data_IF_834813696671
#
_entry.id   IF_834813696671
#
_cell.length_a   1.000
_cell.length_b   1.000
_cell.length_c   1.000
_cell.angle_alpha   90.00
_cell.angle_beta   90.00
_cell.angle_gamma   90.00
#
_symmetry.space_group_name_H-M   'P 1'
#
loop_
_entity.id
_entity.type
_entity.pdbx_description
1 polymer ?
#
# COMPACT_ATOMS: atom_id res chain seq x y z
N UNK A 1 37.61 76.19 30.24
CA UNK A 1 36.61 75.32 30.08
C UNK A 1 35.52 75.05 28.61
N UNK A 2 36.24 73.96 27.72
CA UNK A 2 34.99 74.49 26.79
C UNK A 2 35.29 73.10 25.95
N UNK A 3 35.44 71.84 26.20
CA UNK A 3 35.69 70.46 25.08
C UNK A 3 34.66 69.61 25.24
N UNK A 4 33.15 69.77 25.62
CA UNK A 4 32.85 68.89 25.89
C UNK A 4 31.42 68.99 24.79
N UNK A 5 31.08 69.38 24.11
CA UNK A 5 29.78 69.55 23.27
C UNK A 5 30.19 69.07 22.06
N UNK A 6 31.59 69.00 21.38
CA UNK A 6 31.52 68.41 19.93
C UNK A 6 31.24 66.85 19.82
N UNK A 7 31.25 66.21 20.71
CA UNK A 7 31.10 64.74 20.02
C UNK A 7 29.97 64.33 20.51
N UNK A 8 28.88 64.88 20.54
CA UNK A 8 27.87 64.55 20.34
C UNK A 8 26.79 64.51 19.36
N UNK A 9 26.98 65.46 18.38
CA UNK A 9 26.51 65.58 16.61
C UNK A 9 26.88 64.79 15.55
N UNK A 10 27.34 63.82 15.93
CA UNK A 10 27.91 62.96 14.88
C UNK A 10 27.11 61.45 14.85
N UNK A 11 26.66 61.07 15.46
CA UNK A 11 25.32 59.91 15.19
C UNK A 11 24.12 60.18 14.34
N UNK A 12 24.64 61.58 13.39
CA UNK A 12 23.53 61.73 12.57
C UNK A 12 23.31 60.41 11.57
N UNK A 13 22.49 59.54 11.97
CA UNK A 13 21.13 58.73 11.28
C UNK A 13 21.86 58.56 9.79
N UNK A 14 22.43 57.25 9.95
CA UNK A 14 22.81 55.82 9.06
C UNK A 14 20.98 55.47 8.37
N UNK A 15 20.57 56.41 7.95
CA UNK A 15 18.70 55.54 7.65
C UNK A 15 19.73 54.59 6.44
N UNK A 16 19.89 53.35 7.03
CA UNK A 16 19.45 52.18 6.23
C UNK A 16 18.09 52.10 5.51
N UNK A 17 17.63 52.63 4.86
CA UNK A 17 16.25 52.82 4.12
C UNK A 17 16.71 51.22 3.10
N UNK A 18 16.49 50.17 4.32
CA UNK A 18 16.05 48.85 3.17
C UNK A 18 15.42 48.89 2.57
N UNK A 19 14.99 49.44 1.13
CA UNK A 19 14.54 49.37 -0.11
C UNK A 19 13.96 48.16 -0.32
N UNK A 20 13.11 47.60 0.55
CA UNK A 20 12.41 46.62 -0.08
C UNK A 20 11.65 46.42 -1.21
N UNK A 21 12.81 46.65 -2.31
CA UNK A 21 12.44 45.99 -3.65
C UNK A 21 11.02 45.42 -3.70
N UNK A 22 10.12 45.22 -3.89
CA UNK A 22 8.51 44.76 -4.20
C UNK A 22 8.94 44.31 -5.52
N UNK A 23 9.64 43.48 -5.70
CA UNK A 23 9.00 42.94 -7.01
C UNK A 23 8.19 41.93 -7.37
N UNK A 24 7.58 42.72 -7.89
CA UNK A 24 5.82 41.87 -8.81
C UNK A 24 6.36 40.62 -9.25
N UNK A 25 5.74 39.77 -8.96
CA UNK A 25 5.59 38.36 -10.05
C UNK A 25 5.52 38.83 -11.22
N UNK A 26 6.38 38.48 -12.02
CA UNK A 26 5.64 38.36 -14.14
C UNK A 26 4.79 37.27 -14.57
N UNK A 27 3.89 38.09 -15.55
CA UNK A 27 3.32 37.29 -16.00
C UNK A 27 3.43 35.69 -16.37
N UNK A 28 4.78 35.99 -17.16
CA UNK A 28 5.52 34.69 -17.69
C UNK A 28 5.88 34.07 -16.48
N UNK A 29 5.90 34.57 -15.18
CA UNK A 29 6.82 33.55 -13.60
C UNK A 29 5.38 32.85 -13.44
N UNK A 30 4.38 33.08 -13.53
CA UNK A 30 2.91 33.06 -12.85
C UNK A 30 2.57 31.94 -14.40
N UNK A 31 2.15 31.87 -15.22
CA UNK A 31 2.70 31.00 -16.31
C UNK A 31 3.49 29.56 -16.22
N UNK A 32 4.60 30.07 -16.07
CA UNK A 32 5.25 28.97 -15.45
C UNK A 32 5.17 28.04 -14.33
N UNK A 33 4.97 29.09 -13.52
CA UNK A 33 4.43 28.12 -12.16
C UNK A 33 2.95 27.06 -12.38
N UNK A 34 2.03 27.85 -12.96
CA UNK A 34 1.10 26.90 -13.42
C UNK A 34 1.41 25.85 -14.10
N UNK A 35 2.01 26.04 -14.84
CA UNK A 35 2.31 24.74 -15.56
C UNK A 35 3.07 23.70 -14.51
N UNK A 36 3.75 23.96 -14.33
CA UNK A 36 4.82 23.08 -13.30
C UNK A 36 4.11 22.88 -11.66
N UNK A 37 2.78 23.67 -11.54
CA UNK A 37 1.67 23.29 -10.45
C UNK A 37 1.00 21.96 -11.41
N UNK A 38 0.53 22.09 -12.54
CA UNK A 38 -0.19 21.15 -13.00
C UNK A 38 0.20 19.81 -13.53
N UNK A 39 1.37 19.79 -13.94
CA UNK A 39 2.29 18.53 -14.19
C UNK A 39 2.52 17.60 -12.86
N UNK A 40 2.61 18.25 -11.59
CA UNK A 40 2.66 17.91 -9.87
C UNK A 40 1.53 17.29 -9.63
N UNK A 41 0.57 18.14 -10.19
CA UNK A 41 -0.74 17.74 -9.88
C UNK A 41 -1.25 16.48 -10.77
N UNK A 42 -0.64 16.10 -11.74
CA UNK A 42 -1.39 14.94 -12.60
C UNK A 42 -0.17 13.97 -12.21
N UNK A 43 0.69 14.09 -11.84
CA UNK A 43 1.63 13.26 -10.86
C UNK A 43 0.88 12.50 -9.48
N UNK A 44 0.27 13.08 -8.77
CA UNK A 44 0.22 12.92 -7.38
C UNK A 44 -1.35 12.35 -7.79
N UNK A 45 -2.04 12.40 -8.88
CA UNK A 45 -3.21 11.59 -8.84
C UNK A 45 -3.22 10.91 -9.51
N UNK A 46 -2.06 9.98 -10.65
CA UNK A 46 -1.49 9.11 -10.60
C UNK A 46 -1.15 8.47 -10.09
N UNK A 47 -0.17 8.46 -8.59
CA UNK A 47 0.23 8.32 -7.75
C UNK A 47 -1.08 7.29 -6.84
N UNK A 48 -2.09 8.12 -6.42
CA UNK A 48 -3.10 7.99 -5.60
C UNK A 48 -3.88 6.64 -6.48
N UNK A 49 -3.92 6.90 -7.95
CA UNK A 49 -4.77 6.05 -8.59
C UNK A 49 -4.14 4.34 -8.38
N UNK A 50 -2.71 4.72 -8.45
CA UNK A 50 -1.63 3.17 -7.88
C UNK A 50 -1.91 2.69 -6.82
N UNK A 51 -1.68 3.37 -5.66
CA UNK A 51 -2.25 3.23 -4.06
C UNK A 51 -3.10 2.58 -4.03
N UNK A 52 -4.39 2.89 -4.64
CA UNK A 52 -5.38 2.71 -4.03
C UNK A 52 -5.82 1.25 -5.26
N UNK A 53 -5.42 0.83 -6.08
CA UNK A 53 -5.09 -0.27 -6.63
C UNK A 53 -4.37 -1.48 -5.54
N UNK A 54 -3.19 -1.60 -5.18
CA UNK A 54 -2.46 -1.84 -4.84
C UNK A 54 -2.75 -2.11 -3.40
N UNK A 55 -3.81 -1.13 -2.64
CA UNK A 55 -4.42 -1.54 -1.35
C UNK A 55 -5.46 -2.48 -1.52
N UNK A 56 -6.05 -2.54 -2.54
CA UNK A 56 -7.39 -3.55 -2.98
C UNK A 56 -6.75 -4.85 -3.24
N UNK A 57 -5.94 -4.84 -4.11
CA UNK A 57 -5.08 -5.59 -3.96
C UNK A 57 -4.58 -6.96 -3.11
N UNK A 58 -3.69 -5.64 -2.22
CA UNK A 58 -3.45 -6.13 -0.65
C UNK A 58 -4.62 -6.72 0.50
N UNK A 59 -6.03 -6.08 0.03
CA UNK A 59 -7.06 -6.78 0.80
C UNK A 59 -7.13 -7.84 0.68
N UNK A 60 -7.35 -8.19 -0.68
CA UNK A 60 -7.74 -9.80 -1.50
C UNK A 60 -7.10 -10.15 -1.00
N UNK A 61 -5.68 -10.44 -1.65
CA UNK A 61 -4.87 -10.99 -0.72
C UNK A 61 -4.33 -11.83 0.72
N UNK A 62 -4.94 -10.73 1.54
CA UNK A 62 -5.00 -11.09 2.72
C UNK A 62 -6.09 -11.55 2.90
N UNK A 63 -7.22 -11.63 2.52
CA UNK A 63 -8.73 -12.16 2.49
C UNK A 63 -8.33 -13.65 1.83
N UNK A 64 -8.21 -14.10 0.95
CA UNK A 64 -7.23 -15.39 0.24
C UNK A 64 -7.21 -16.32 1.59
N UNK A 65 -5.73 -15.27 2.11
CA UNK A 65 -4.81 -16.06 3.17
C UNK A 65 -5.54 -16.51 4.12
N UNK A 66 -6.93 -15.92 4.42
CA UNK A 66 -7.70 -15.84 5.35
C UNK A 66 -8.69 -17.21 5.56
N UNK A 67 -9.29 -17.55 4.20
CA UNK A 67 -9.57 -18.70 3.99
C UNK A 67 -8.82 -19.52 3.10
N UNK A 68 -7.90 -19.53 3.04
CA UNK A 68 -6.91 -21.20 2.99
C UNK A 68 -6.63 -20.87 4.22
N UNK A 69 -6.06 -20.52 5.17
CA UNK A 69 -5.86 -20.78 6.64
C UNK A 69 -6.96 -21.82 7.48
N UNK A 70 -8.63 -21.18 7.37
CA UNK A 70 -9.69 -21.74 7.95
C UNK A 70 -9.93 -23.04 6.90
N UNK A 71 -9.33 -23.28 6.06
CA UNK A 71 -9.59 -24.64 5.18
C UNK A 71 -8.62 -25.95 5.94
N UNK A 72 -7.02 -25.12 5.83
CA UNK A 72 -5.92 -25.69 6.37
C UNK A 72 -6.93 -26.34 7.87
N UNK A 73 -6.99 -25.15 8.62
CA UNK A 73 -7.59 -26.03 9.81
C UNK A 73 -8.81 -26.68 9.87
N UNK A 74 -9.63 -26.25 9.18
CA UNK A 74 -10.97 -27.82 8.61
C UNK A 74 -10.15 -28.77 9.08
N UNK A 75 -9.70 -29.26 8.16
CA UNK A 75 -8.86 -30.28 7.66
C UNK A 75 -8.03 -31.21 8.35
N UNK A 76 -7.18 -29.91 8.95
CA UNK A 76 -6.44 -30.47 10.45
C UNK A 76 -7.45 -31.22 11.53
N UNK A 77 -8.37 -30.50 11.80
CA UNK A 77 -9.61 -30.83 12.74
C UNK A 77 -10.46 -32.18 12.91
N UNK A 78 -10.59 -32.34 11.09
CA UNK A 78 -11.06 -33.60 10.46
C UNK A 78 -10.16 -35.25 11.15
N UNK A 79 -11.49 -36.13 10.69
CA UNK A 79 -10.75 -37.37 10.66
C UNK A 79 -10.15 -37.62 10.05
N UNK A 80 -8.62 -38.15 9.79
CA UNK A 80 -7.80 -38.80 8.85
C UNK A 80 -8.57 -39.12 7.55
N UNK A 81 -9.35 -40.39 7.99
CA UNK A 81 -10.47 -40.63 6.44
C UNK A 81 -10.97 -39.73 5.98
N UNK A 82 -11.38 -38.52 6.37
CA UNK A 82 -11.94 -37.81 5.17
C UNK A 82 -11.21 -36.73 5.20
N UNK A 83 -10.16 -36.74 5.20
CA UNK A 83 -9.08 -35.60 4.21
C UNK A 83 -8.75 -35.95 3.09
N UNK A 84 -9.59 -35.62 2.28
CA UNK A 84 -9.57 -35.96 0.51
C UNK A 84 -9.19 -34.61 -0.17
N UNK A 85 -9.02 -34.60 -1.37
CA UNK A 85 -9.21 -33.48 -2.16
C UNK A 85 -10.47 -33.45 -2.60
N UNK A 86 -10.71 -31.75 -2.67
CA UNK A 86 -11.69 -31.26 -3.07
C UNK A 86 -11.84 -29.63 -3.84
N UNK A 87 -12.67 -29.20 -3.38
CA UNK A 87 -12.95 -27.83 -4.36
C UNK A 87 -14.15 -27.06 -3.33
N UNK A 88 -14.04 -26.26 -3.06
CA UNK A 88 -14.94 -25.26 -3.14
C UNK A 88 -15.21 -23.60 -3.14
N UNK A 89 -15.96 -22.96 -3.14
CA UNK A 89 -15.80 -21.06 -3.07
C UNK A 89 -16.36 -20.45 -1.88
N UNK A 90 -15.93 -19.24 -1.93
CA UNK A 90 -16.53 -18.41 -0.48
C UNK A 90 -16.74 -17.23 -1.17
N UNK A 91 -17.90 -16.91 -0.89
CA UNK A 91 -18.17 -14.87 -1.23
C UNK A 91 -16.53 -13.93 -0.28
N UNK A 92 -16.21 -13.34 -1.19
CA UNK A 92 -14.98 -12.15 -0.33
C UNK A 92 -16.44 -11.19 0.49
N UNK A 93 -15.93 -10.31 1.09
CA UNK A 93 -16.40 -8.75 1.92
C UNK A 93 -16.65 -8.00 0.99
N UNK A 94 -16.00 -8.14 -0.40
CA UNK A 94 -15.79 -7.10 -1.28
C UNK A 94 -16.70 -7.22 -2.29
N UNK A 95 -17.70 -8.71 -2.22
CA UNK A 95 -18.03 -9.36 -3.58
C UNK A 95 -17.06 -10.24 -4.43
N UNK A 96 -15.99 -10.17 -4.04
CA UNK A 96 -15.10 -11.20 -5.09
C UNK A 96 -15.62 -12.32 -4.75
N UNK A 97 -15.41 -13.06 -5.71
CA UNK A 97 -15.43 -15.21 -5.46
C UNK A 97 -14.40 -15.58 -5.44
N UNK A 98 -13.73 -15.85 -4.40
CA UNK A 98 -12.95 -17.07 -4.10
C UNK A 98 -13.08 -18.55 -4.46
N UNK A 99 -12.21 -18.97 -5.34
CA UNK A 99 -12.26 -20.35 -5.66
C UNK A 99 -10.90 -21.08 -4.92
N UNK A 100 -11.56 -21.85 -3.21
CA UNK A 100 -10.12 -23.31 -3.29
C UNK A 100 -10.21 -24.32 -3.50
N UNK A 101 -9.06 -24.56 -3.84
CA UNK A 101 -9.29 -25.86 -4.13
C UNK A 101 -7.68 -27.14 -3.38
N UNK A 102 -7.91 -27.95 -2.98
CA UNK A 102 -6.76 -28.57 -2.23
C UNK A 102 -6.95 -29.55 -2.84
N UNK A 103 -5.34 -30.17 -3.04
CA UNK A 103 -4.80 -31.44 -3.08
C UNK A 103 -4.66 -32.28 -1.88
N UNK A 104 -4.01 -33.50 -1.59
CA UNK A 104 -3.81 -34.52 -0.33
C UNK A 104 -3.17 -35.61 -1.21
N UNK A 105 -1.85 -35.26 -0.74
CA UNK A 105 -0.53 -36.32 -1.23
C UNK A 105 -0.49 -37.21 0.49
N UNK A 106 -0.88 -38.27 0.00
CA UNK A 106 0.00 -39.44 1.23
C UNK A 106 1.56 -39.88 1.11
N UNK A 107 2.36 -40.07 2.21
CA UNK A 107 3.56 -40.27 2.03
C UNK A 107 3.52 -42.14 1.86
N UNK A 108 4.66 -42.39 1.48
CA UNK A 108 4.30 -43.89 1.14
C UNK A 108 4.69 -44.90 2.58
N UNK A 109 4.67 -44.27 3.34
CA UNK A 109 4.40 -44.77 4.75
C UNK A 109 2.97 -45.13 5.37
N UNK A 110 1.86 -43.85 4.66
CA UNK A 110 0.83 -43.56 4.98
C UNK A 110 0.53 -42.66 5.96
N UNK A 111 1.41 -42.71 6.96
CA UNK A 111 1.00 -41.86 8.29
C UNK A 111 1.65 -40.43 8.29
N UNK A 112 1.78 -39.84 6.76
CA UNK A 112 1.86 -38.16 6.87
C UNK A 112 0.95 -37.69 5.45
N UNK A 113 0.33 -36.92 5.81
CA UNK A 113 -0.65 -36.40 4.47
C UNK A 113 -0.19 -34.67 4.43
N UNK A 114 0.50 -34.04 3.20
CA UNK A 114 0.22 -33.00 2.75
C UNK A 114 -0.65 -32.51 2.10
N UNK A 115 -0.97 -31.25 2.43
CA UNK A 115 -2.16 -30.64 1.84
C UNK A 115 -1.41 -29.37 1.15
N UNK A 116 -1.98 -29.47 -0.35
CA UNK A 116 -1.48 -28.09 -0.83
C UNK A 116 -3.09 -27.64 -1.22
N UNK A 117 -3.23 -26.07 -0.45
CA UNK A 117 -4.32 -25.68 -0.90
C UNK A 117 -4.20 -24.11 -1.96
N UNK A 118 -4.79 -24.68 -2.77
CA UNK A 118 -4.72 -23.04 -3.85
C UNK A 118 -6.17 -22.52 -4.00
N UNK A 119 -5.59 -21.01 -3.63
CA UNK A 119 -7.02 -19.67 -3.55
C UNK A 119 -6.81 -19.06 -4.81
N UNK A 120 -8.26 -19.03 -5.43
CA UNK A 120 -7.74 -18.29 -7.09
C UNK A 120 -9.20 -16.95 -6.76
N UNK A 121 -9.02 -15.78 -6.99
CA UNK A 121 -10.06 -14.88 -7.44
C UNK A 121 -9.53 -14.33 -8.88
N UNK A 122 -10.44 -13.47 -9.11
CA UNK A 122 -10.76 -12.29 -10.20
C UNK A 122 -10.86 -11.10 -9.82
N UNK A 123 -9.67 -10.19 -10.02
CA UNK A 123 -10.35 -8.68 -9.98
C UNK A 123 -9.59 -8.23 -11.07
N UNK A 124 -10.13 -8.29 -11.90
CA UNK A 124 -10.32 -7.84 -13.51
C UNK A 124 -8.53 -8.81 -14.44
N UNK A 125 -7.93 -9.03 -13.28
CA UNK A 125 -6.85 -10.26 -13.75
C UNK A 125 -7.33 -11.47 -12.60
N UNK A 126 -6.80 -12.66 -13.22
CA UNK A 126 -6.13 -13.77 -12.26
C UNK A 126 -5.39 -13.83 -11.60
N UNK A 127 -5.79 -14.08 -10.28
CA UNK A 127 -4.84 -13.65 -8.88
C UNK A 127 -5.00 -15.38 -8.04
N UNK A 128 -3.65 -16.00 -7.78
CA UNK A 128 -3.70 -17.39 -6.89
C UNK A 128 -2.57 -17.02 -5.68
N UNK A 129 -3.11 -17.88 -4.57
CA UNK A 129 -2.17 -18.19 -3.26
C UNK A 129 -1.92 -19.58 -3.57
N UNK A 130 -0.70 -19.85 -3.28
CA UNK A 130 -0.95 -21.10 -2.48
C UNK A 130 -0.11 -21.60 -1.06
N UNK A 131 -1.17 -22.24 -0.29
CA UNK A 131 -0.66 -23.00 1.18
C UNK A 131 -0.75 -23.85 1.24
N UNK A 132 0.45 -24.79 2.00
CA UNK A 132 0.56 -26.04 2.64
C UNK A 132 0.58 -26.60 3.82
N UNK A 133 0.41 -27.57 4.26
CA UNK A 133 0.53 -28.12 5.55
C UNK A 133 0.63 -29.85 5.39
N UNK A 134 1.52 -29.77 6.47
CA UNK A 134 1.35 -31.43 6.62
C UNK A 134 0.79 -31.79 7.87
N UNK A 135 -0.32 -32.98 7.49
CA UNK A 135 -1.26 -33.60 8.44
C UNK A 135 -0.48 -34.77 9.09
N UNK A 136 -0.27 -35.14 10.55
CA UNK A 136 0.42 -36.39 10.83
C UNK A 136 -0.71 -37.20 10.84
N UNK A 137 -1.17 -39.03 11.02
CA UNK A 137 -2.32 -39.54 11.90
C UNK A 137 -2.20 -39.69 13.10
#
# INVERSE_FOLDING_TARGET
MGFAHQWLTRFKEGNLSLSKSSKGFTMIEMLVALVILSVSLLALASLMAMTTKNTSFGGHMTEAATFGQDLLEQLRVSSWASVANGNDARAGSTGVNYTRTWTVATNATGTLRTVTVTISWNDRINHSIRLFSVIAQ
#
